data_IF_789601767894
#
_entry.id   IF_789601767894
#
_cell.length_a   1.000
_cell.length_b   1.000
_cell.length_c   1.000
_cell.angle_alpha   90.00
_cell.angle_beta   90.00
_cell.angle_gamma   90.00
#
_symmetry.space_group_name_H-M   'P 1'
#
loop_
_entity.id
_entity.type
_entity.pdbx_description
1 polymer ?
#
# COMPACT_ATOMS: atom_id res chain seq x y z
N UNK A 1 0.29 -7.61 -13.63
CA UNK A 1 -0.85 -8.34 -13.58
C UNK A 1 -1.88 -7.33 -12.28
N UNK A 2 -2.67 -6.59 -12.41
CA UNK A 2 -3.20 -5.84 -11.53
C UNK A 2 -4.53 -6.82 -10.49
N UNK A 3 -4.53 -6.62 -9.84
CA UNK A 3 -5.76 -7.62 -8.98
C UNK A 3 -6.91 -6.40 -8.68
N UNK A 4 -7.80 -6.93 -8.94
CA UNK A 4 -9.26 -6.00 -9.37
C UNK A 4 -10.16 -6.36 -7.89
N UNK A 5 -10.45 -5.73 -7.20
CA UNK A 5 -11.40 -6.28 -5.87
C UNK A 5 -12.57 -5.19 -6.16
N UNK A 6 -13.62 -5.64 -6.58
CA UNK A 6 -14.84 -4.87 -6.38
C UNK A 6 -15.67 -5.09 -5.30
N UNK A 7 -15.90 -4.59 -4.38
CA UNK A 7 -16.74 -4.57 -3.07
C UNK A 7 -17.80 -3.58 -3.05
N UNK A 8 -19.13 -3.05 -3.42
CA UNK A 8 -20.20 -2.28 -3.48
C UNK A 8 -19.73 -1.48 -4.24
N UNK A 9 -19.87 -1.43 -5.31
CA UNK A 9 -19.02 -0.26 -5.96
C UNK A 9 -17.90 0.44 -6.26
N UNK A 10 -17.33 0.38 -5.33
CA UNK A 10 -15.75 1.14 -4.90
C UNK A 10 -15.28 0.23 -5.84
N UNK A 11 -14.03 0.56 -6.91
CA UNK A 11 -12.72 -0.05 -7.45
C UNK A 11 -11.69 0.33 -6.12
N UNK A 12 -11.32 -0.78 -6.04
CA UNK A 12 -9.65 -1.14 -5.65
C UNK A 12 -9.00 -1.96 -6.08
N UNK A 13 -7.70 -2.01 -6.20
CA UNK A 13 -6.39 -2.70 -7.23
C UNK A 13 -5.21 -2.61 -5.95
N UNK A 14 -4.57 -4.25 -6.75
CA UNK A 14 -3.26 -4.18 -5.96
C UNK A 14 -2.34 -3.60 -7.33
N UNK A 15 -1.30 -2.65 -6.69
CA UNK A 15 -0.65 -2.23 -8.20
C UNK A 15 0.89 -3.07 -7.26
N UNK A 16 1.68 -2.72 -8.37
CA UNK A 16 2.74 -3.43 -8.01
C UNK A 16 3.50 -4.52 -6.81
N UNK A 17 2.25 -5.09 -6.57
CA UNK A 17 2.45 -6.04 -5.60
C UNK A 17 2.67 -5.51 -4.21
N UNK A 18 2.61 -4.47 -4.45
CA UNK A 18 3.13 -3.84 -3.25
C UNK A 18 2.02 -2.43 -2.56
N UNK A 19 0.92 -1.99 -3.10
CA UNK A 19 0.43 -0.84 -2.89
C UNK A 19 -1.31 -1.19 -3.09
N UNK A 20 -2.37 -1.20 -2.36
CA UNK A 20 -3.79 -1.35 -1.98
C UNK A 20 -3.92 0.27 -2.89
N UNK A 21 -4.12 -0.07 -3.63
CA UNK A 21 -4.63 1.69 -4.41
C UNK A 21 -6.41 1.69 -4.68
N UNK A 22 -7.41 2.90 -4.85
CA UNK A 22 -8.31 3.10 -4.65
C UNK A 22 -9.05 3.87 -5.24
N UNK A 23 -9.59 4.13 -6.25
CA UNK A 23 -10.10 5.24 -7.10
C UNK A 23 -11.37 6.52 -6.22
N UNK A 24 -11.53 7.25 -6.43
CA UNK A 24 -12.05 8.33 -5.45
C UNK A 24 -13.55 8.23 -6.86
N UNK A 25 -14.68 8.92 -6.39
CA UNK A 25 -15.57 9.73 -7.44
C UNK A 25 -14.85 10.44 -8.34
N UNK A 26 -14.37 11.39 -7.53
CA UNK A 26 -13.70 12.59 -8.17
C UNK A 26 -12.48 12.26 -9.59
N UNK A 27 -12.65 10.64 -9.46
CA UNK A 27 -11.15 10.12 -10.18
C UNK A 27 -9.61 10.32 -9.53
N UNK A 28 -9.41 10.25 -8.53
CA UNK A 28 -8.53 10.62 -7.57
C UNK A 28 -8.00 9.38 -7.49
N UNK A 29 -7.05 9.29 -7.19
CA UNK A 29 -6.21 7.77 -6.79
C UNK A 29 -5.16 7.73 -5.28
N UNK A 30 -5.66 6.70 -4.59
CA UNK A 30 -5.75 6.83 -2.97
C UNK A 30 -4.74 5.75 -2.97
N UNK A 31 -3.82 5.43 -2.28
CA UNK A 31 -2.82 4.20 -2.03
C UNK A 31 -3.57 4.51 -0.80
N UNK A 32 -4.03 3.22 -0.17
CA UNK A 32 -4.64 2.63 1.31
C UNK A 32 -3.40 2.13 2.42
N UNK A 33 -3.09 1.36 1.46
CA UNK A 33 -2.01 0.29 2.69
C UNK A 33 -0.66 -0.05 1.68
N UNK A 34 0.39 -0.63 2.38
CA UNK A 34 1.43 -1.28 1.88
C UNK A 34 1.74 -2.95 1.75
N UNK A 35 1.50 -3.78 1.07
CA UNK A 35 1.69 -5.27 1.32
C UNK A 35 2.83 -5.51 1.00
N UNK A 36 2.81 -6.34 2.52
CA UNK A 36 4.04 -7.17 2.64
C UNK A 36 4.20 -8.26 1.82
N UNK A 37 5.60 -9.11 2.12
CA UNK A 37 6.30 -10.14 1.05
C UNK A 37 5.08 -11.18 1.02
N UNK A 38 4.53 -11.65 2.39
CA UNK A 38 3.28 -12.44 2.31
C UNK A 38 2.38 -12.14 0.85
N UNK A 39 2.36 -10.97 0.85
CA UNK A 39 1.36 -10.21 -0.68
C UNK A 39 -0.41 -10.50 -0.14
N UNK A 40 -0.71 -10.78 1.48
CA UNK A 40 -1.94 -11.09 1.85
C UNK A 40 -1.90 -9.96 3.14
N UNK A 41 -0.89 -9.97 4.03
CA UNK A 41 -0.78 -8.82 5.00
C UNK A 41 -0.59 -7.30 4.59
N UNK A 42 -1.11 -6.48 5.55
CA UNK A 42 -0.64 -5.24 4.95
C UNK A 42 -0.30 -3.95 5.80
N UNK A 43 0.53 -3.11 6.02
CA UNK A 43 0.76 -2.10 6.98
C UNK A 43 0.24 -0.39 5.94
N UNK A 44 -0.78 0.07 7.25
CA UNK A 44 -1.68 1.76 6.97
C UNK A 44 -0.09 2.46 6.48
N UNK A 45 -0.34 3.52 5.42
CA UNK A 45 0.79 4.39 5.36
C UNK A 45 0.48 5.44 6.29
N UNK A 46 2.19 6.00 6.28
CA UNK A 46 2.60 6.32 7.64
C UNK A 46 3.00 5.58 9.10
N UNK A 47 3.34 4.12 8.43
CA UNK A 47 3.66 3.36 9.55
C UNK A 47 4.67 2.66 9.27
N UNK A 48 5.84 1.99 10.35
CA UNK A 48 6.38 0.83 10.57
C UNK A 48 6.21 -0.50 11.38
N UNK A 49 6.53 -1.72 10.54
CA UNK A 49 6.55 -2.74 11.52
C UNK A 49 7.72 -3.77 11.56
N UNK A 50 7.36 -4.15 12.02
CA UNK A 50 9.00 -5.52 12.55
C UNK A 50 8.23 -6.33 12.56
N UNK A 51 8.85 -7.45 11.55
CA UNK A 51 8.69 -8.69 11.46
C UNK A 51 10.14 -9.53 11.39
N UNK A 52 10.11 -10.43 12.56
CA UNK A 52 11.11 -11.20 12.27
C UNK A 52 12.36 -10.13 12.42
N UNK A 53 13.02 -10.53 11.24
CA UNK A 53 14.80 -9.55 10.82
C UNK A 53 14.33 -8.18 10.20
N UNK A 54 12.93 -8.42 9.52
CA UNK A 54 12.78 -7.41 8.40
C UNK A 54 11.92 -5.97 9.19
N UNK A 55 12.24 -4.96 8.46
CA UNK A 55 11.22 -3.80 9.43
C UNK A 55 10.90 -3.15 7.35
N UNK A 56 9.32 -2.93 8.20
CA UNK A 56 8.67 -2.38 6.18
C UNK A 56 8.39 -1.01 6.35
N UNK A 57 8.61 0.13 6.25
CA UNK A 57 7.90 1.51 6.17
C UNK A 57 7.39 1.83 5.12
N UNK A 58 5.71 2.19 5.31
CA UNK A 58 4.92 2.35 4.26
C UNK A 58 4.65 3.91 4.76
N UNK A 59 5.46 5.23 4.31
CA UNK A 59 5.35 6.37 3.92
C UNK A 59 4.97 7.13 3.24
N UNK A 60 4.24 8.75 3.59
CA UNK A 60 5.07 9.35 2.73
C UNK A 60 6.00 10.53 2.97
N UNK A 61 6.77 11.00 1.88
CA UNK A 61 7.51 12.42 2.02
C UNK A 61 7.16 13.76 1.76
N UNK A 62 7.49 14.66 3.03
CA UNK A 62 7.07 15.93 2.72
C UNK A 62 5.49 16.68 1.89
N UNK A 63 4.51 16.41 2.17
CA UNK A 63 3.53 17.25 1.42
C UNK A 63 3.39 16.30 -0.24
N UNK A 64 4.17 15.02 -0.26
CA UNK A 64 4.27 14.51 -1.82
C UNK A 64 3.15 13.64 -1.91
N UNK A 65 2.68 13.20 -2.57
CA UNK A 65 1.05 12.58 -3.04
C UNK A 65 1.82 11.35 -2.80
N UNK A 66 3.03 11.07 -3.17
CA UNK A 66 3.85 9.99 -3.07
C UNK A 66 3.50 9.03 -2.00
N UNK A 67 3.49 7.94 -2.20
CA UNK A 67 3.76 6.36 -0.91
C UNK A 67 5.17 5.99 -2.01
N UNK A 68 6.14 5.87 -0.41
CA UNK A 68 7.11 5.18 -0.68
C UNK A 68 6.79 3.52 0.48
N UNK A 69 7.54 2.70 -0.28
CA UNK A 69 7.68 1.05 0.45
C UNK A 69 8.79 0.84 0.54
N UNK A 70 9.53 0.46 1.70
CA UNK A 70 10.64 0.56 2.02
C UNK A 70 11.04 -0.82 3.00
N UNK A 71 11.50 -1.72 2.68
CA UNK A 71 12.35 -3.07 3.48
C UNK A 71 13.43 -2.88 3.97
N UNK A 72 13.62 -3.21 5.10
CA UNK A 72 15.21 -3.32 5.50
C UNK A 72 15.47 -4.59 6.37
N UNK A 73 16.28 -5.14 5.85
CA UNK A 73 16.56 -6.51 6.44
C UNK A 73 17.96 -6.88 7.61
N UNK A 74 18.03 -7.05 8.59
CA UNK A 74 19.07 -6.60 9.80
C UNK A 74 19.79 -7.95 9.59
#
# INVERSE_FOLDING_TARGET
MELLVTNNGWLRWISENKFTKKCTPDGSIIILNCLLDDGKSSINVNTELKVGKKTYKCFRKNNDERVYFEVKTE
#
